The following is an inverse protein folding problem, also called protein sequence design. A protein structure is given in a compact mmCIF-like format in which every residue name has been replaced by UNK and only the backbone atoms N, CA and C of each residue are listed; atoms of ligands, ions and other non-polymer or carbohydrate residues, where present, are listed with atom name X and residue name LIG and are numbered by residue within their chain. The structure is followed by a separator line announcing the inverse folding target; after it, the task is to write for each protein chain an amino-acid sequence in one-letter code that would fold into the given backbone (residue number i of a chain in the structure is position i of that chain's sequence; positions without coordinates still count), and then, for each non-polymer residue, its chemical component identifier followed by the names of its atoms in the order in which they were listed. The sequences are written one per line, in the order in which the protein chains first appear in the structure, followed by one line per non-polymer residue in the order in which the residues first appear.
data_IF_620556546286
#
_entry.id   IF_620556546286
#
_cell.length_a   1.000
_cell.length_b   1.000
_cell.length_c   1.000
_cell.angle_alpha   90.00
_cell.angle_beta   90.00
_cell.angle_gamma   90.00
#
_symmetry.space_group_name_H-M   'P 1'
#
loop_
_entity.id
_entity.type
_entity.pdbx_description
1 polymer ?
#
# COMPACT_ATOMS: atom_id res chain seq x y z
N UNK A 1 23.75 47.36 -37.29
CA UNK A 1 25.32 48.17 -37.15
C UNK A 1 25.32 48.46 -35.28
N UNK A 2 26.18 47.43 -34.71
CA UNK A 2 26.54 48.00 -33.17
C UNK A 2 25.42 48.65 -32.37
N UNK A 3 26.06 48.39 -30.67
CA UNK A 3 27.25 47.42 -30.39
C UNK A 3 26.23 46.67 -29.33
N UNK A 4 27.04 45.57 -28.56
CA UNK A 4 26.83 44.95 -27.64
C UNK A 4 27.46 45.62 -26.58
N UNK A 5 26.78 45.55 -24.74
CA UNK A 5 27.22 46.27 -23.97
C UNK A 5 27.58 44.48 -22.94
N UNK A 6 28.81 44.39 -22.69
CA UNK A 6 29.24 43.56 -21.86
C UNK A 6 29.64 44.08 -20.60
N UNK A 7 29.22 43.63 -19.35
CA UNK A 7 29.79 43.61 -17.98
C UNK A 7 29.85 42.56 -17.38
N UNK A 8 31.46 41.94 -17.45
CA UNK A 8 32.16 40.96 -16.31
C UNK A 8 31.82 41.93 -15.04
N UNK A 9 31.70 40.90 -14.01
CA UNK A 9 32.13 40.82 -12.93
C UNK A 9 32.63 39.42 -11.82
N UNK A 10 33.58 38.90 -12.43
CA UNK A 10 33.86 37.77 -11.27
C UNK A 10 34.59 38.40 -9.70
N UNK A 11 33.77 38.05 -9.03
CA UNK A 11 34.37 37.83 -7.86
C UNK A 11 34.41 36.01 -6.94
N UNK A 12 35.62 35.67 -7.39
CA UNK A 12 35.97 34.26 -6.43
C UNK A 12 36.44 35.10 -5.16
N UNK A 13 35.22 34.40 -4.00
CA UNK A 13 35.85 34.99 -2.49
C UNK A 13 36.28 33.32 -1.73
N UNK A 14 37.08 32.57 -1.96
CA UNK A 14 37.38 31.49 -0.78
C UNK A 14 37.98 31.94 0.27
N UNK A 15 37.27 31.86 0.82
CA UNK A 15 38.00 31.37 2.75
C UNK A 15 37.52 30.38 3.48
N UNK A 16 38.12 30.11 4.16
CA UNK A 16 37.94 28.31 4.46
C UNK A 16 37.68 28.66 6.05
N UNK A 17 36.57 27.63 6.59
CA UNK A 17 37.39 26.77 7.65
C UNK A 17 37.00 27.67 9.12
N UNK A 18 35.45 27.26 9.79
CA UNK A 18 35.37 26.79 10.88
C UNK A 18 34.08 25.92 11.23
N UNK A 19 34.81 24.77 12.23
CA UNK A 19 33.59 23.22 12.42
C UNK A 19 33.35 24.10 13.74
N UNK A 20 32.03 24.41 14.00
CA UNK A 20 31.70 24.10 15.39
C UNK A 20 30.35 23.63 15.46
N UNK A 21 30.38 22.50 16.30
CA UNK A 21 29.16 21.45 16.13
C UNK A 21 27.86 22.22 16.84
N UNK A 22 26.98 21.58 15.84
CA UNK A 22 25.47 21.55 16.24
C UNK A 22 24.96 20.36 16.60
N UNK A 23 25.20 19.82 17.73
CA UNK A 23 24.28 18.16 17.87
C UNK A 23 23.05 18.37 17.33
N UNK A 24 22.84 17.40 16.46
CA UNK A 24 21.69 16.99 15.54
C UNK A 24 21.14 16.07 16.50
N UNK A 25 20.06 17.30 17.38
CA UNK A 25 18.98 16.31 17.80
C UNK A 25 18.04 15.88 17.21
N UNK A 26 18.07 14.60 16.88
CA UNK A 26 17.66 13.48 15.67
C UNK A 26 16.22 13.27 16.36
N UNK A 27 15.30 14.19 16.41
CA UNK A 27 13.74 13.82 16.46
C UNK A 27 13.86 12.58 15.29
N UNK A 28 14.05 11.10 15.69
CA UNK A 28 13.34 10.31 15.30
C UNK A 28 12.04 10.52 15.46
N UNK A 29 10.74 10.59 14.91
CA UNK A 29 10.00 9.65 15.40
C UNK A 29 9.85 8.38 14.40
N UNK A 30 10.63 7.67 14.82
CA UNK A 30 10.42 6.09 14.47
C UNK A 30 9.08 5.44 15.22
N UNK A 31 8.68 5.23 13.99
CA UNK A 31 7.54 4.52 14.52
C UNK A 31 8.25 3.10 15.17
N UNK A 32 7.83 2.89 16.43
CA UNK A 32 8.14 1.09 17.40
C UNK A 32 7.21 0.56 16.77
N UNK A 33 7.68 -0.72 16.02
CA UNK A 33 6.51 -2.04 16.08
C UNK A 33 6.87 -2.22 16.91
N UNK A 34 5.29 -2.16 18.07
CA UNK A 34 5.13 -3.09 19.35
C UNK A 34 6.25 -4.07 19.46
N UNK A 35 6.68 -4.96 20.69
CA UNK A 35 7.50 -6.25 20.48
C UNK A 35 6.28 -7.69 20.72
N UNK A 36 6.49 -8.32 19.52
CA UNK A 36 6.00 -9.26 19.97
C UNK A 36 6.23 -9.79 21.40
N UNK A 37 5.48 -10.09 22.13
CA UNK A 37 5.67 -10.82 23.39
C UNK A 37 6.03 -12.66 22.47
N UNK A 38 7.68 -12.56 22.61
CA UNK A 38 7.95 -14.18 22.48
C UNK A 38 7.90 -14.74 23.97
N UNK A 39 7.34 -15.87 24.27
CA UNK A 39 7.44 -16.65 25.24
C UNK A 39 6.69 -16.58 26.77
N UNK A 40 5.70 -17.30 26.31
CA UNK A 40 5.04 -17.72 27.55
C UNK A 40 4.09 -19.16 27.38
N UNK A 41 4.73 -20.43 27.40
CA UNK A 41 4.27 -21.88 26.92
C UNK A 41 3.35 -21.99 28.25
N UNK A 42 2.02 -22.07 27.76
CA UNK A 42 0.89 -22.80 28.49
C UNK A 42 1.55 -23.96 29.70
N UNK A 43 1.47 -23.80 30.65
CA UNK A 43 2.13 -24.95 31.54
C UNK A 43 1.51 -26.40 31.13
N UNK A 44 1.91 -27.22 31.55
CA UNK A 44 1.92 -28.83 30.62
C UNK A 44 0.78 -29.36 31.69
N UNK A 45 0.28 -30.32 30.89
CA UNK A 45 -0.76 -31.63 31.38
C UNK A 45 0.47 -32.16 31.33
N UNK A 46 0.99 -32.82 31.58
CA UNK A 46 1.99 -34.17 31.03
C UNK A 46 0.66 -35.94 30.79
N UNK A 47 1.25 -36.75 30.42
CA UNK A 47 0.91 -37.53 29.62
C UNK A 47 1.44 -38.39 28.54
N UNK A 48 2.44 -39.31 28.88
CA UNK A 48 2.61 -40.42 28.13
C UNK A 48 1.92 -41.44 28.07
N UNK A 49 2.03 -42.43 27.27
CA UNK A 49 2.84 -43.10 26.32
C UNK A 49 3.24 -43.47 25.22
N UNK A 50 4.10 -43.63 24.30
CA UNK A 50 4.27 -45.03 23.42
C UNK A 50 3.07 -45.62 22.65
N UNK A 51 2.83 -45.49 21.41
CA UNK A 51 2.80 -46.76 20.50
C UNK A 51 3.23 -46.21 19.28
N UNK A 52 4.00 -47.26 19.01
CA UNK A 52 3.67 -47.83 17.71
C UNK A 52 4.13 -47.72 16.20
N UNK A 53 4.93 -47.21 15.49
CA UNK A 53 5.88 -48.00 13.81
C UNK A 53 4.17 -48.62 13.23
N UNK A 54 3.96 -47.83 12.05
CA UNK A 54 3.20 -48.02 10.92
C UNK A 54 3.89 -47.05 9.78
N UNK A 55 4.29 -47.94 9.05
CA UNK A 55 4.93 -47.93 7.84
C UNK A 55 3.53 -47.80 6.67
N UNK A 56 3.41 -47.06 6.18
CA UNK A 56 2.87 -47.07 5.01
C UNK A 56 3.05 -45.98 4.18
N UNK A 57 4.12 -46.12 2.55
CA UNK A 57 4.17 -45.02 2.36
C UNK A 57 2.82 -45.00 0.76
N UNK A 58 2.09 -43.98 0.50
CA UNK A 58 1.60 -43.70 -0.44
C UNK A 58 2.04 -43.62 -1.33
N UNK A 59 1.89 -43.95 -2.38
CA UNK A 59 2.95 -43.31 -3.64
C UNK A 59 2.48 -42.38 -4.05
N UNK A 60 3.48 -41.62 -4.73
CA UNK A 60 3.29 -40.06 -5.50
C UNK A 60 3.08 -40.24 -6.58
N UNK A 61 1.61 -39.71 -6.59
CA UNK A 61 0.98 -39.89 -7.73
C UNK A 61 1.45 -38.89 -8.51
N UNK A 62 2.15 -38.38 -9.64
CA UNK A 62 2.59 -36.86 -10.01
C UNK A 62 1.52 -36.20 -10.18
N UNK A 63 0.98 -35.27 -9.18
CA UNK A 63 0.53 -34.03 -9.60
C UNK A 63 0.66 -33.60 -11.04
N UNK A 64 0.54 -33.21 -11.75
CA UNK A 64 0.17 -32.74 -13.15
C UNK A 64 0.21 -31.20 -12.61
N UNK A 65 1.52 -30.39 -13.28
CA UNK A 65 1.41 -29.39 -12.98
C UNK A 65 -0.33 -28.86 -12.82
N UNK A 66 -0.62 -28.35 -11.76
CA UNK A 66 -2.16 -27.36 -12.54
C UNK A 66 -0.94 -26.08 -13.61
N UNK A 67 -2.06 -26.43 -14.66
CA UNK A 67 -1.71 -25.20 -15.55
C UNK A 67 -2.53 -23.73 -14.91
N UNK A 68 -1.28 -22.87 -14.54
CA UNK A 68 -1.73 -21.64 -14.09
C UNK A 68 -2.44 -21.47 -15.17
N UNK A 69 -3.86 -21.30 -14.87
CA UNK A 69 -4.72 -20.49 -16.18
C UNK A 69 -4.29 -18.77 -15.86
N UNK A 70 -3.29 -18.51 -16.44
CA UNK A 70 -3.34 -17.16 -16.82
C UNK A 70 -4.71 -16.76 -17.05
N UNK A 71 -5.18 -15.50 -16.85
CA UNK A 71 -5.62 -14.82 -17.35
C UNK A 71 -5.96 -14.66 -18.52
N UNK A 72 -6.67 -15.44 -19.40
CA UNK A 72 -6.67 -14.89 -20.82
C UNK A 72 -6.69 -13.56 -21.44
N UNK A 73 -6.29 -12.36 -21.02
CA UNK A 73 -6.38 -11.14 -20.89
C UNK A 73 -5.78 -10.43 -22.24
N UNK A 74 -6.28 -10.21 -23.26
CA UNK A 74 -4.99 -9.08 -24.44
C UNK A 74 -4.41 -7.95 -23.31
N UNK A 75 -3.86 -7.65 -24.34
CA UNK A 75 -3.01 -6.31 -23.61
C UNK A 75 -3.47 -5.43 -23.70
N UNK A 76 -3.76 -4.63 -23.07
CA UNK A 76 -4.32 -2.71 -22.95
C UNK A 76 -3.86 -2.13 -23.38
N UNK A 77 -3.62 -1.11 -24.37
CA UNK A 77 -2.78 -0.11 -24.74
C UNK A 77 -3.34 1.04 -24.58
N UNK A 78 -2.41 1.89 -23.70
CA UNK A 78 -2.35 3.13 -22.97
C UNK A 78 -1.08 4.30 -23.74
N UNK A 79 -1.11 5.40 -23.52
CA UNK A 79 -0.19 6.41 -23.60
C UNK A 79 0.97 5.95 -22.08
N UNK A 80 2.21 6.08 -22.54
CA UNK A 80 2.96 6.16 -21.32
C UNK A 80 2.94 7.52 -21.13
N UNK A 81 2.83 7.22 -19.49
CA UNK A 81 2.28 8.24 -18.82
C UNK A 81 4.20 9.27 -18.60
N UNK A 82 4.17 10.66 -18.48
CA UNK A 82 5.29 10.97 -18.66
C UNK A 82 5.92 11.06 -17.10
N UNK A 83 4.88 11.23 -16.09
CA UNK A 83 5.23 11.16 -14.89
C UNK A 83 4.57 9.96 -13.73
N UNK A 84 5.02 9.53 -12.57
CA UNK A 84 4.53 8.79 -12.05
C UNK A 84 2.71 8.98 -11.97
N UNK A 85 1.92 7.89 -12.20
CA UNK A 85 0.13 7.92 -11.26
C UNK A 85 0.30 8.53 -10.51
N UNK A 86 0.01 9.30 -9.70
CA UNK A 86 -0.74 9.92 -8.39
C UNK A 86 -2.25 10.01 -8.37
N UNK A 87 -2.81 9.66 -6.99
CA UNK A 87 -4.47 10.19 -6.69
C UNK A 87 -4.76 11.15 -6.72
N UNK A 88 -5.36 11.96 -7.31
CA UNK A 88 -5.92 13.59 -7.19
C UNK A 88 -7.40 13.13 -5.61
N UNK A 89 -6.51 13.64 -4.59
CA UNK A 89 -7.09 13.57 -3.48
C UNK A 89 -7.96 14.83 -3.41
N UNK A 90 -8.34 16.07 -4.89
CA UNK A 90 -9.01 16.44 -4.97
C UNK A 90 -10.49 16.61 -5.11
N UNK A 91 -10.44 14.86 -5.62
CA UNK A 91 -11.55 13.94 -6.18
C UNK A 91 -13.08 13.74 -4.80
N UNK A 92 -12.27 14.12 -3.74
CA UNK A 92 -12.73 13.29 -2.53
C UNK A 92 -13.47 14.33 -1.82
N UNK A 93 -13.53 15.85 -2.03
CA UNK A 93 -14.46 16.78 -1.81
C UNK A 93 -13.47 17.24 -0.77
N UNK A 94 -14.09 18.12 0.45
CA UNK A 94 -13.86 19.04 1.32
C UNK A 94 -13.97 17.44 2.56
N UNK A 95 -12.90 17.93 3.26
CA UNK A 95 -12.69 17.08 4.74
C UNK A 95 -13.99 17.96 5.62
N UNK A 96 -14.59 17.07 6.17
CA UNK A 96 -15.28 17.36 7.65
C UNK A 96 -15.08 18.32 8.66
N UNK A 97 -15.44 19.24 9.20
CA UNK A 97 -15.03 19.83 10.41
C UNK A 97 -14.66 19.01 11.52
N UNK A 98 -13.51 19.01 11.94
CA UNK A 98 -13.43 18.05 13.54
C UNK A 98 -13.95 18.25 14.80
N UNK A 99 -15.08 18.57 14.15
CA UNK A 99 -16.20 18.40 15.47
C UNK A 99 -17.23 17.46 15.57
N UNK A 100 -16.82 16.43 14.65
CA UNK A 100 -17.54 15.35 14.20
C UNK A 100 -16.46 14.58 14.29
N UNK A 101 -16.02 13.65 15.01
CA UNK A 101 -14.78 12.66 15.01
C UNK A 101 -15.13 11.76 14.35
N UNK A 102 -16.62 11.17 14.72
CA UNK A 102 -16.86 9.99 13.57
C UNK A 102 -16.57 10.31 12.13
N UNK A 103 -17.13 11.51 11.83
CA UNK A 103 -17.00 11.80 10.23
C UNK A 103 -15.50 11.98 9.71
N UNK A 104 -14.69 12.63 10.20
CA UNK A 104 -13.50 12.51 10.59
C UNK A 104 -13.14 11.46 10.16
N UNK A 105 -12.91 10.36 10.74
CA UNK A 105 -12.51 8.57 10.76
C UNK A 105 -13.43 8.11 9.26
N UNK A 106 -14.50 8.17 8.78
CA UNK A 106 -15.24 8.01 7.63
C UNK A 106 -14.31 8.85 6.52
N UNK A 107 -13.72 9.85 6.66
CA UNK A 107 -13.02 10.57 5.30
C UNK A 107 -11.99 10.08 5.34
N UNK A 108 -11.27 9.64 6.53
CA UNK A 108 -9.72 9.38 6.22
C UNK A 108 -9.40 7.94 5.71
N UNK A 109 -10.37 7.11 6.27
CA UNK A 109 -10.67 5.38 5.77
C UNK A 109 -11.32 5.74 4.09
N UNK A 110 -12.18 6.94 3.80
CA UNK A 110 -12.23 6.66 2.02
C UNK A 110 -11.71 7.07 1.61
N UNK A 111 -10.93 7.95 2.13
CA UNK A 111 -9.52 8.21 1.30
C UNK A 111 -8.42 7.58 0.89
N UNK A 112 -8.40 6.76 2.65
CA UNK A 112 -7.42 5.50 2.40
C UNK A 112 -7.55 4.57 1.78
N UNK A 113 -8.54 4.36 1.17
CA UNK A 113 -9.17 3.02 0.15
C UNK A 113 -9.12 3.69 -1.05
N UNK A 114 -9.71 4.69 -1.58
CA UNK A 114 -9.24 5.34 -3.06
C UNK A 114 -7.73 5.81 -2.80
N UNK A 115 -6.92 6.42 -1.87
CA UNK A 115 -5.83 6.03 -2.21
C UNK A 115 -4.67 4.86 -2.95
N UNK A 116 -5.59 4.08 -1.94
CA UNK A 116 -4.99 2.57 -2.35
C UNK A 116 -4.94 1.46 -3.53
N UNK A 117 -6.42 2.26 -3.70
CA UNK A 117 -7.04 1.76 -5.09
C UNK A 117 -6.41 2.35 -6.47
N UNK A 118 -5.69 3.69 -5.97
CA UNK A 118 -4.88 4.70 -6.81
C UNK A 118 -6.14 5.30 -8.16
N UNK A 119 -7.43 5.29 -7.40
CA UNK A 119 -8.57 5.48 -8.67
C UNK A 119 -9.37 6.05 -7.41
N UNK A 120 -10.39 7.17 -8.13
CA UNK A 120 -11.26 7.43 -7.17
C UNK A 120 -13.09 7.05 -7.73
N UNK A 121 -13.44 6.42 -6.72
CA UNK A 121 -14.27 5.98 -6.90
C UNK A 121 -15.69 6.78 -6.51
N UNK A 122 -16.62 7.08 -7.49
CA UNK A 122 -17.77 8.05 -6.74
C UNK A 122 -18.77 7.84 -5.98
N UNK A 123 -18.86 6.44 -5.92
CA UNK A 123 -20.25 5.43 -5.30
C UNK A 123 -18.98 4.68 -4.01
N UNK A 124 -17.60 4.71 -4.04
CA UNK A 124 -16.95 4.49 -2.17
C UNK A 124 -17.48 5.55 -1.51
N UNK A 125 -17.82 4.69 -0.30
CA UNK A 125 -18.41 5.23 1.01
C UNK A 125 -17.92 4.74 2.16
N UNK A 126 -17.90 4.79 3.37
CA UNK A 126 -17.69 4.41 4.88
C UNK A 126 -18.64 4.97 6.04
N UNK A 127 -19.31 3.81 6.24
CA UNK A 127 -20.13 4.18 7.26
C UNK A 127 -19.13 3.18 8.98
N UNK A 128 -19.25 4.90 9.94
CA UNK A 128 -18.42 3.63 11.05
C UNK A 128 -19.74 3.65 12.33
N UNK A 129 -19.44 2.97 13.16
CA UNK A 129 -20.29 2.82 14.36
C UNK A 129 -19.87 4.19 15.19
N UNK A 130 -20.47 4.61 15.95
CA UNK A 130 -20.63 6.07 16.55
C UNK A 130 -18.67 5.88 17.21
N UNK A 131 -18.53 7.04 17.34
CA UNK A 131 -17.12 7.30 17.54
C UNK A 131 -16.78 7.86 18.72
N UNK A 132 -15.58 7.89 19.95
CA UNK A 132 -15.24 8.29 20.76
C UNK A 132 -13.53 9.00 20.49
N UNK A 133 -13.16 9.97 21.08
CA UNK A 133 -11.76 10.27 20.68
C UNK A 133 -11.15 10.16 21.86
N UNK A 134 -11.58 9.29 22.50
CA UNK A 134 -11.16 8.70 24.12
C UNK A 134 -9.40 7.38 23.60
N UNK A 135 -8.27 7.52 23.99
CA UNK A 135 -7.45 6.50 24.08
C UNK A 135 -8.00 5.32 24.45
N UNK A 136 -7.63 4.41 23.46
CA UNK A 136 -8.26 2.44 23.96
C UNK A 136 -9.58 2.40 23.26
N UNK A 137 -10.24 3.84 22.91
CA UNK A 137 -11.24 3.49 22.27
C UNK A 137 -11.23 2.16 21.12
N UNK A 138 -11.95 1.66 21.04
CA UNK A 138 -12.16 0.57 19.39
C UNK A 138 -13.53 0.63 19.14
N UNK A 139 -13.53 0.79 17.70
CA UNK A 139 -15.10 0.93 17.02
C UNK A 139 -14.22 -0.29 15.55
N UNK A 140 -15.71 -0.40 14.87
CA UNK A 140 -15.78 -0.89 13.12
C UNK A 140 -16.14 0.28 12.42
N UNK A 141 -15.51 0.25 11.11
CA UNK A 141 -15.72 1.11 10.06
C UNK A 141 -15.93 0.06 8.78
N UNK A 142 -17.06 -0.06 8.33
CA UNK A 142 -17.73 -0.59 7.15
C UNK A 142 -17.07 0.25 5.28
N UNK A 143 -16.00 -0.13 5.03
CA UNK A 143 -16.12 0.54 3.38
C UNK A 143 -16.47 -0.04 2.54
N UNK A 144 -17.53 0.74 1.79
CA UNK A 144 -17.20 0.68 0.11
C UNK A 144 -16.36 0.69 -1.05
N UNK A 145 -16.09 0.03 -1.80
CA UNK A 145 -15.70 0.30 -3.13
C UNK A 145 -15.48 -0.45 -4.45
N UNK A 146 -16.18 -0.38 -5.12
CA UNK A 146 -16.84 -0.71 -6.50
C UNK A 146 -17.67 -1.98 -5.78
N UNK A 147 -17.53 -3.21 -5.92
CA UNK A 147 -18.51 -4.10 -5.61
C UNK A 147 -17.99 -4.96 -4.40
N UNK A 148 -16.78 -3.94 -3.58
CA UNK A 148 -15.79 -4.44 -2.88
C UNK A 148 -16.57 -3.98 -1.29
N UNK A 149 -16.33 -5.03 -0.30
CA UNK A 149 -16.78 -4.15 1.04
C UNK A 149 -15.74 -5.04 1.96
N UNK A 150 -15.26 -3.77 2.64
CA UNK A 150 -14.00 -4.24 3.77
C UNK A 150 -14.43 -3.42 4.64
N UNK A 151 -14.24 -4.54 5.83
CA UNK A 151 -14.14 -4.00 7.47
C UNK A 151 -12.99 -3.62 8.48
N UNK A 152 -13.33 -2.36 8.69
CA UNK A 152 -12.08 -1.68 9.31
C UNK A 152 -12.04 -2.00 10.57
N UNK A 153 -10.91 -2.38 11.85
CA UNK A 153 -10.86 -2.63 13.23
C UNK A 153 -10.28 -0.96 13.02
N UNK A 154 -10.68 0.38 13.91
CA UNK A 154 -10.24 1.34 14.22
C UNK A 154 -9.63 1.36 16.17
N UNK A 155 -8.52 1.89 16.21
CA UNK A 155 -8.31 1.87 17.57
C UNK A 155 -7.82 3.65 17.79
N UNK A 156 -8.42 4.04 18.70
CA UNK A 156 -7.56 6.19 19.08
C UNK A 156 -6.67 5.69 20.59
N UNK A 157 -5.23 5.83 19.70
CA UNK A 157 -4.20 5.67 20.19
C UNK A 157 -3.54 6.96 21.48
N UNK A 158 -4.03 7.79 21.26
CA UNK A 158 -4.08 8.85 22.39
C UNK A 158 -4.54 10.04 22.34
N UNK A 159 -4.83 10.54 23.35
CA UNK A 159 -5.49 11.29 24.29
C UNK A 159 -5.88 12.79 23.14
N UNK A 160 -5.39 12.95 22.25
CA UNK A 160 -5.44 14.21 20.88
C UNK A 160 -6.22 13.34 19.71
N UNK A 161 -6.59 11.99 20.00
CA UNK A 161 -7.66 11.34 18.97
C UNK A 161 -7.11 10.65 17.91
N UNK A 162 -5.60 10.64 18.11
CA UNK A 162 -5.02 9.61 16.78
C UNK A 162 -5.41 8.57 16.48
N UNK A 163 -6.13 7.87 15.46
CA UNK A 163 -6.56 6.64 14.88
C UNK A 163 -5.49 5.91 14.15
N UNK A 164 -5.52 4.70 14.85
CA UNK A 164 -4.97 3.58 14.02
C UNK A 164 -5.94 2.91 13.39
N UNK A 165 -5.88 2.27 12.14
CA UNK A 165 -6.90 1.33 11.70
C UNK A 165 -6.14 -0.03 10.88
N UNK A 166 -6.77 -0.71 11.37
CA UNK A 166 -6.39 -2.35 10.93
C UNK A 166 -7.38 -3.13 9.77
N UNK A 167 -6.84 -3.51 8.98
CA UNK A 167 -7.96 -3.98 7.57
C UNK A 167 -7.21 -4.89 6.96
N UNK A 168 -7.60 -6.10 6.85
CA UNK A 168 -7.42 -7.89 6.37
C UNK A 168 -6.80 -7.45 5.03
N UNK A 169 -7.48 -6.73 3.73
CA UNK A 169 -7.31 -6.63 2.12
C UNK A 169 -8.09 -5.47 1.75
N UNK A 170 -7.53 -4.95 0.92
CA UNK A 170 -7.82 -3.62 -0.16
C UNK A 170 -8.10 -3.68 -1.45
N UNK A 171 -8.88 -3.11 -1.78
CA UNK A 171 -9.07 -3.16 -3.36
C UNK A 171 -7.72 -2.44 -3.91
N UNK A 172 -7.38 -3.14 -5.28
CA UNK A 172 -6.61 -2.68 -6.65
C UNK A 172 -7.15 -2.46 -7.72
N UNK A 173 -6.80 -1.13 -8.30
CA UNK A 173 -7.55 -1.19 -9.75
C UNK A 173 -6.35 -1.23 -10.65
N UNK A 174 -7.10 -2.50 -11.59
CA UNK A 174 -6.10 -2.90 -12.55
C UNK A 174 -5.74 -1.72 -13.36
N UNK A 175 -6.44 -1.07 -14.17
CA UNK A 175 -6.22 0.13 -14.52
C UNK A 175 -5.19 0.79 -14.22
N UNK A 176 -5.61 1.74 -13.19
CA UNK A 176 -4.71 2.14 -12.17
C UNK A 176 -2.82 1.42 -11.94
N UNK A 177 -3.05 0.24 -12.02
CA UNK A 177 -1.44 -0.36 -12.08
C UNK A 177 -0.84 -0.47 -13.20
N UNK A 178 -1.54 -1.17 -14.65
CA UNK A 178 -1.37 -1.34 -15.86
C UNK A 178 -0.93 0.38 -16.36
N UNK A 179 -1.47 1.66 -16.23
CA UNK A 179 -0.81 2.80 -16.28
C UNK A 179 0.47 3.01 -15.37
N UNK A 180 0.54 2.96 -14.22
CA UNK A 180 1.88 2.66 -13.90
C UNK A 180 2.84 2.39 -14.08
N UNK A 181 2.43 0.89 -14.46
CA UNK A 181 3.38 -0.18 -15.19
C UNK A 181 4.02 0.36 -16.43
N UNK A 182 3.17 1.17 -17.11
CA UNK A 182 3.74 1.78 -18.11
C UNK A 182 4.42 2.83 -18.20
N UNK A 183 4.18 3.58 -17.26
CA UNK A 183 5.58 4.86 -16.73
C UNK A 183 6.48 3.87 -16.62
N UNK A 184 6.71 2.53 -15.47
CA UNK A 184 7.14 2.28 -14.81
C UNK A 184 8.46 1.10 -16.44
N UNK A 185 7.97 0.83 -17.75
CA UNK A 185 8.47 0.20 -18.39
C UNK A 185 8.83 0.91 -19.72
N UNK A 186 8.18 1.92 -19.63
CA UNK A 186 8.37 2.67 -20.76
C UNK A 186 7.02 1.80 -22.39
N UNK A 187 6.24 0.69 -21.67
CA UNK A 187 5.78 0.27 -23.09
C UNK A 187 4.14 0.61 -22.90
N UNK A 188 3.97 0.79 -24.41
CA UNK A 188 2.08 1.33 -24.18
C UNK A 188 1.23 -0.11 -23.94
N UNK A 189 1.49 -0.95 -24.14
CA UNK A 189 0.81 -2.72 -24.31
C UNK A 189 1.42 -3.57 -23.28
N UNK A 190 0.05 -3.12 -22.07
CA UNK A 190 0.79 -3.87 -20.72
C UNK A 190 -0.67 -4.98 -20.67
N UNK A 191 -0.67 -5.86 -19.70
CA UNK A 191 -1.41 -6.52 -19.38
C UNK A 191 -0.65 -7.02 -17.45
N UNK A 192 -2.01 -6.77 -16.44
CA UNK A 192 -1.53 -7.21 -15.16
C UNK A 192 -2.82 -8.77 -14.52
N UNK A 193 -2.00 -9.85 -14.42
CA UNK A 193 -2.66 -10.72 -13.83
C UNK A 193 -3.97 -10.76 -12.82
N UNK A 194 -4.68 -9.88 -13.24
CA UNK A 194 -5.73 -9.45 -12.24
C UNK A 194 -7.86 -9.40 -13.09
N UNK A 195 -8.70 -9.16 -12.70
CA UNK A 195 -9.40 -8.48 -12.70
C UNK A 195 -9.52 -7.04 -12.71
N UNK A 196 -10.60 -6.67 -13.08
CA UNK A 196 -10.77 -4.62 -13.17
C UNK A 196 -10.08 -4.70 -11.56
N UNK A 197 -10.91 -5.27 -10.40
CA UNK A 197 -10.44 -4.82 -9.25
C UNK A 197 -9.99 -6.25 -8.81
N UNK A 198 -8.30 -6.21 -7.79
CA UNK A 198 -8.78 -7.23 -6.36
C UNK A 198 -8.18 -7.27 -4.95
N UNK A 199 -8.80 -7.48 -4.08
CA UNK A 199 -8.64 -7.67 -2.97
C UNK A 199 -6.92 -8.09 -2.77
N UNK A 200 -6.03 -6.93 -1.86
CA UNK A 200 -5.00 -7.79 -1.85
C UNK A 200 -4.66 -7.58 -0.17
N UNK A 201 -3.93 -8.16 0.54
CA UNK A 201 -3.28 -7.51 1.57
C UNK A 201 -2.21 -7.13 1.59
N UNK A 202 -1.62 -6.59 2.48
CA UNK A 202 -0.17 -5.93 2.55
C UNK A 202 0.49 -6.86 2.06
N UNK A 203 1.72 -6.09 1.32
CA UNK A 203 3.22 -7.49 0.76
C UNK A 203 2.79 -7.72 -0.55
N UNK A 204 3.04 -9.24 -0.25
CA UNK A 204 2.91 -9.70 -1.50
C UNK A 204 1.57 -9.61 -2.08
N UNK A 205 1.26 -9.25 -3.46
CA UNK A 205 -0.05 -8.61 -4.12
C UNK A 205 -0.43 -10.19 -4.73
N UNK A 206 0.36 -11.06 -5.30
CA UNK A 206 0.44 -12.31 -6.29
C UNK A 206 -0.02 -11.38 -7.63
N UNK A 207 -0.29 -10.22 -8.05
CA UNK A 207 -0.12 -9.68 -9.23
C UNK A 207 1.24 -9.50 -10.01
N UNK A 208 1.29 -10.01 -11.00
CA UNK A 208 2.24 -9.68 -11.81
C UNK A 208 2.01 -8.81 -13.40
N UNK A 209 2.71 -8.21 -13.55
CA UNK A 209 2.55 -7.30 -15.01
C UNK A 209 3.45 -8.05 -16.10
N UNK A 210 2.90 -7.77 -17.15
CA UNK A 210 3.57 -8.33 -18.61
C UNK A 210 3.65 -7.06 -19.48
N UNK A 211 4.81 -7.07 -20.30
CA UNK A 211 4.56 -5.97 -21.72
C UNK A 211 4.17 -6.89 -22.70
N UNK A 212 3.60 -6.40 -23.63
CA UNK A 212 3.65 -7.36 -25.34
C UNK A 212 5.47 -7.46 -25.75
N UNK A 213 6.05 -6.47 -25.31
CA UNK A 213 7.97 -7.00 -25.62
C UNK A 213 8.28 -8.04 -25.16
N UNK A 214 7.40 -8.76 -23.83
CA UNK A 214 8.01 -10.28 -22.93
C UNK A 214 8.38 -9.31 -21.80
N UNK A 215 8.78 -8.37 -21.19
CA UNK A 215 9.22 -8.00 -19.66
C UNK A 215 7.91 -8.67 -19.12
N UNK A 216 8.60 -8.47 -17.52
CA UNK A 216 7.27 -9.30 -16.66
C UNK A 216 7.91 -8.49 -14.74
N UNK A 217 7.13 -8.28 -14.21
CA UNK A 217 7.71 -8.09 -12.82
C UNK A 217 6.39 -8.53 -11.77
N UNK A 218 6.84 -8.89 -10.87
CA UNK A 218 5.99 -8.97 -9.82
C UNK A 218 5.63 -7.22 -9.02
N UNK A 219 4.52 -7.61 -8.50
CA UNK A 219 3.77 -6.10 -7.72
C UNK A 219 4.06 -6.43 -6.40
N UNK A 220 4.40 -5.58 -5.46
CA UNK A 220 4.39 -5.63 -3.91
C UNK A 220 3.39 -3.94 -4.02
N UNK A 221 2.49 -4.15 -2.76
CA UNK A 221 2.14 -3.17 -2.67
C UNK A 221 2.37 -2.44 -1.06
N UNK A 222 2.67 -1.55 -0.69
CA UNK A 222 2.86 -0.94 0.79
C UNK A 222 1.87 -0.95 0.99
N UNK A 223 1.98 -1.33 2.26
CA UNK A 223 0.96 -1.33 3.74
C UNK A 223 -0.05 -0.21 3.64
N UNK A 224 0.89 0.71 3.59
CA UNK A 224 0.17 1.81 4.07
C UNK A 224 -0.55 2.60 2.72
N UNK A 225 -0.63 1.66 1.55
CA UNK A 225 -0.70 2.45 0.37
C UNK A 225 -0.07 3.69 -0.21
N UNK A 226 1.08 3.75 0.47
CA UNK A 226 2.12 4.97 0.07
C UNK A 226 2.56 4.62 -1.18
N UNK A 227 2.67 3.02 -2.26
CA UNK A 227 3.33 3.15 -3.09
C UNK A 227 2.90 1.22 -3.35
N UNK A 228 3.43 1.28 -4.75
CA UNK A 228 3.53 0.18 -5.49
C UNK A 228 4.89 -0.08 -6.01
N UNK A 229 5.10 -0.94 -5.55
CA UNK A 229 6.99 -1.61 -6.42
C UNK A 229 6.46 -2.79 -7.53
N UNK A 230 7.45 -2.34 -8.80
CA UNK A 230 7.55 -3.52 -9.80
C UNK A 230 9.08 -4.41 -8.86
N UNK A 231 9.28 -5.42 -9.14
CA UNK A 231 10.07 -6.63 -9.08
C UNK A 231 10.26 -7.30 -10.23
N UNK A 232 11.22 -6.96 -11.33
CA UNK A 232 11.58 -7.43 -12.78
C UNK A 232 11.87 -9.03 -12.53
N UNK A 233 11.54 -9.40 -13.11
CA UNK A 233 11.66 -11.50 -13.41
C UNK A 233 12.67 -11.85 -14.00
#
# INVERSE_FOLDING_TARGET
MEPLNSRSSLRRAALALACAGSLLTVGACGIIPAPVREGEPPPGRGGAPEQEQGSEAPESSPSEPESRQTPDGDFRTGEVPSEEPQFDESLLGPAPSGDDFTAAVEYEINRFVNMFAMEHDPDSSVSCEEMEPTNGFEGTCDAGYADYEAEFVVTVTDEQGSVEYETGRLPVSRDALEERYRHHSGEEAVRCDMGEYKLVSSGASGISCETSAGDSADVEIAADGSGVTFTDR
#
